data_IF_271171442014
#
_entry.id   IF_271171442014
#
_cell.length_a   1.000
_cell.length_b   1.000
_cell.length_c   1.000
_cell.angle_alpha   90.00
_cell.angle_beta   90.00
_cell.angle_gamma   90.00
#
_symmetry.space_group_name_H-M   'P 1'
#
loop_
_entity.id
_entity.type
_entity.pdbx_description
1 polymer ?
#
# COMPACT_ATOMS: atom_id res chain seq x y z
N UNK A 1 -11.94 -12.42 -22.54
CA UNK A 1 -11.37 -12.68 -21.28
C UNK A 1 -10.68 -11.80 -20.76
N UNK A 2 -11.18 -10.73 -18.90
CA UNK A 2 -10.54 -10.08 -18.51
C UNK A 2 -9.03 -10.27 -18.76
N UNK A 3 -7.90 -9.78 -18.77
CA UNK A 3 -6.52 -10.04 -18.90
C UNK A 3 -6.26 -9.60 -17.25
N UNK A 4 -5.33 -10.43 -16.43
CA UNK A 4 -4.92 -9.99 -15.10
C UNK A 4 -4.41 -8.32 -15.10
N UNK A 5 -4.18 -7.89 -16.11
CA UNK A 5 -4.00 -6.55 -16.14
C UNK A 5 -4.58 -5.83 -15.99
N UNK A 6 -5.94 -6.22 -16.70
CA UNK A 6 -6.94 -4.95 -16.38
C UNK A 6 -7.98 -5.46 -15.07
N UNK A 7 -7.49 -6.57 -14.55
CA UNK A 7 -8.10 -6.72 -13.21
C UNK A 7 -7.70 -6.14 -12.27
N UNK A 8 -5.54 -6.41 -11.92
CA UNK A 8 -5.24 -5.64 -11.21
C UNK A 8 -4.90 -4.03 -11.50
N UNK A 9 -4.92 -3.33 -12.56
CA UNK A 9 -5.22 -1.94 -12.69
C UNK A 9 -5.83 -1.14 -12.37
N UNK A 10 -7.40 -2.06 -12.08
CA UNK A 10 -8.78 -1.21 -11.38
C UNK A 10 -8.66 -1.51 -10.28
N UNK A 11 -7.97 -2.55 -9.18
CA UNK A 11 -7.87 -2.64 -8.55
C UNK A 11 -6.80 -2.16 -7.00
N UNK A 12 -5.40 -1.87 -8.05
CA UNK A 12 -4.31 -0.40 -7.74
C UNK A 12 -5.07 0.72 -7.78
N UNK A 13 -6.34 0.89 -8.43
CA UNK A 13 -7.18 2.63 -9.03
C UNK A 13 -7.50 2.54 -7.55
N UNK A 14 -8.50 1.24 -7.01
CA UNK A 14 -9.44 1.10 -6.18
C UNK A 14 -8.41 1.27 -4.58
N UNK A 15 -7.14 1.10 -4.41
CA UNK A 15 -6.20 0.85 -3.77
C UNK A 15 -5.72 3.15 -3.58
N UNK A 16 -5.31 3.16 -4.57
CA UNK A 16 -5.12 4.89 -4.66
C UNK A 16 -6.04 5.84 -4.45
N UNK A 17 -7.11 6.14 -5.08
CA UNK A 17 -7.89 7.32 -5.69
C UNK A 17 -9.28 6.87 -6.21
N UNK A 18 -9.47 5.58 -6.40
CA UNK A 18 -10.98 5.34 -7.34
C UNK A 18 -11.71 4.76 -6.02
N UNK A 19 -12.73 5.36 -5.94
CA UNK A 19 -13.51 4.77 -5.43
C UNK A 19 -14.34 3.26 -5.66
N UNK A 20 -14.21 2.18 -4.64
CA UNK A 20 -15.14 0.95 -4.86
C UNK A 20 -15.26 -0.02 -3.81
N UNK A 21 -15.58 -0.98 -4.05
CA UNK A 21 -16.31 -1.96 -2.82
C UNK A 21 -15.68 -1.12 -1.17
N UNK A 22 -14.11 -0.29 -0.99
CA UNK A 22 -14.03 0.28 -0.18
C UNK A 22 -13.61 1.72 -0.73
N UNK A 23 -13.33 2.56 0.02
CA UNK A 23 -13.03 3.93 0.24
C UNK A 23 -11.25 3.99 -0.19
N UNK A 24 -10.76 4.40 -1.08
CA UNK A 24 -9.79 4.61 -1.68
C UNK A 24 -8.37 5.14 -0.61
N UNK A 25 -6.82 4.99 -0.86
CA UNK A 25 -6.28 5.42 0.33
C UNK A 25 -6.51 7.52 0.51
N UNK A 26 -7.03 8.28 -0.69
CA UNK A 26 -7.29 9.30 -1.17
C UNK A 26 -7.95 9.95 0.40
N UNK A 27 -8.65 9.23 -0.02
CA UNK A 27 -9.79 9.42 1.08
C UNK A 27 -9.99 8.93 2.24
N UNK A 28 -9.21 7.80 2.64
CA UNK A 28 -9.50 7.25 3.89
C UNK A 28 -8.27 8.40 4.85
N UNK A 29 -7.46 8.66 4.27
CA UNK A 29 -6.84 10.08 4.64
C UNK A 29 -6.85 11.66 4.62
N UNK A 30 -8.07 11.78 4.10
CA UNK A 30 -8.63 12.67 4.02
C UNK A 30 -8.96 14.23 5.28
N UNK A 31 -8.24 15.08 5.29
CA UNK A 31 -8.73 16.41 6.35
C UNK A 31 -8.03 15.73 7.79
N UNK A 32 -7.46 14.67 7.58
CA UNK A 32 -7.17 14.28 8.77
C UNK A 32 -5.93 14.70 9.33
N UNK A 33 -5.81 15.38 10.69
CA UNK A 33 -4.92 16.36 11.22
C UNK A 33 -3.34 15.16 11.87
N UNK A 34 -2.63 15.87 11.94
CA UNK A 34 -1.14 15.43 12.33
C UNK A 34 -1.25 14.98 13.92
N UNK A 35 -2.07 15.10 14.64
CA UNK A 35 -2.49 14.71 15.93
C UNK A 35 -3.07 13.14 15.59
N UNK A 36 -4.51 13.49 14.46
CA UNK A 36 -4.99 12.14 14.50
C UNK A 36 -3.71 10.88 13.83
N UNK A 37 -3.41 11.61 12.75
CA UNK A 37 -3.02 10.99 12.05
C UNK A 37 -1.40 9.69 12.72
N UNK A 38 -1.10 10.15 14.07
CA UNK A 38 -0.10 10.00 14.51
C UNK A 38 -0.51 9.16 15.97
N UNK A 39 -1.96 9.34 16.14
CA UNK A 39 -2.50 8.24 17.38
C UNK A 39 -2.18 6.99 17.58
N UNK A 40 -2.58 6.26 18.31
CA UNK A 40 -2.74 5.46 18.58
C UNK A 40 -4.21 4.65 19.31
N UNK A 41 -4.95 3.65 18.91
CA UNK A 41 -5.77 3.02 19.92
C UNK A 41 -4.97 2.45 20.83
N UNK A 42 -4.04 1.98 21.34
CA UNK A 42 -3.05 1.18 22.31
C UNK A 42 -2.04 0.98 21.63
N UNK A 43 -0.69 0.75 22.67
CA UNK A 43 0.53 0.73 22.25
C UNK A 43 1.12 -0.55 21.31
N UNK A 44 -0.14 -1.40 21.67
CA UNK A 44 -0.33 -2.98 20.86
C UNK A 44 -0.54 -2.54 19.52
N UNK A 45 -1.10 -1.44 18.97
CA UNK A 45 -1.60 -0.81 17.39
C UNK A 45 -1.12 0.08 16.60
N UNK A 46 -0.96 0.18 15.55
CA UNK A 46 -0.29 1.52 14.98
C UNK A 46 -1.10 2.18 14.62
N UNK A 47 -0.42 4.12 14.26
CA UNK A 47 -1.17 4.95 14.32
C UNK A 47 -1.47 4.70 12.53
N UNK A 48 -1.96 5.61 12.46
CA UNK A 48 -2.11 5.56 10.67
C UNK A 48 -1.11 5.96 10.43
N UNK A 49 -0.35 7.12 10.20
CA UNK A 49 1.26 7.61 9.99
C UNK A 49 1.59 6.48 9.67
N UNK A 50 2.18 4.95 10.48
CA UNK A 50 3.03 4.30 10.56
C UNK A 50 2.30 3.14 9.55
N UNK A 51 0.78 3.19 9.55
CA UNK A 51 0.36 2.55 8.64
C UNK A 51 0.54 2.96 6.70
N UNK A 52 0.66 3.84 6.82
CA UNK A 52 1.19 4.78 5.63
C UNK A 52 3.07 4.75 5.08
N UNK A 53 3.22 4.39 6.69
CA UNK A 53 5.07 4.16 6.23
C UNK A 53 5.38 2.86 5.71
N UNK A 54 3.96 2.00 6.58
CA UNK A 54 4.45 0.08 5.62
C UNK A 54 3.44 0.03 4.38
N UNK A 55 2.80 0.64 3.88
CA UNK A 55 2.46 0.64 2.54
C UNK A 55 3.29 1.62 2.04
N UNK A 56 3.73 2.31 2.10
CA UNK A 56 5.02 3.14 1.53
C UNK A 56 6.01 2.08 1.09
N UNK A 57 7.24 1.44 2.17
CA UNK A 57 7.92 0.62 2.35
C UNK A 57 7.62 -0.08 1.16
N UNK A 58 6.29 -1.24 1.57
CA UNK A 58 5.87 -2.29 0.14
C UNK A 58 5.86 -1.94 -0.61
N UNK A 59 5.11 -0.93 -1.20
CA UNK A 59 4.74 -0.87 -2.56
C UNK A 59 5.89 -0.39 -3.13
N UNK A 60 6.86 0.35 -2.57
CA UNK A 60 8.13 0.75 -3.22
C UNK A 60 9.34 -0.34 -3.31
N UNK A 61 9.01 -1.34 -2.27
CA UNK A 61 10.00 -2.50 -2.35
C UNK A 61 9.33 -3.51 -3.77
N UNK A 62 8.34 -3.52 -3.39
CA UNK A 62 6.91 -4.36 -4.85
C UNK A 62 7.59 -4.01 -6.18
N UNK A 63 7.71 -2.50 -6.11
CA UNK A 63 7.75 -1.61 -7.58
C UNK A 63 9.57 -2.24 -8.13
N UNK A 64 10.43 -1.85 -7.26
CA UNK A 64 11.73 -1.98 -7.20
C UNK A 64 11.97 -3.24 -7.62
N UNK A 65 11.44 -4.29 -7.23
CA UNK A 65 11.54 -6.09 -7.47
C UNK A 65 10.86 -6.31 -8.78
N UNK A 66 9.95 -5.28 -8.80
CA UNK A 66 9.06 -5.53 -10.24
C UNK A 66 9.66 -5.25 -11.74
N UNK A 67 10.17 -4.10 -11.40
CA UNK A 67 11.20 -3.55 -12.27
C UNK A 67 12.95 -4.25 -12.55
N UNK A 68 13.16 -5.01 -11.74
CA UNK A 68 13.91 -5.61 -11.93
C UNK A 68 13.92 -7.09 -12.04
N UNK A 69 12.42 -7.27 -12.12
CA UNK A 69 12.18 -8.76 -12.33
C UNK A 69 12.97 -9.90 -11.50
N UNK A 70 13.14 -9.90 -10.36
CA UNK A 70 13.87 -10.43 -9.10
C UNK A 70 13.50 -9.78 -7.68
N UNK A 71 13.11 -10.79 -6.55
CA UNK A 71 13.32 -10.84 -5.10
C UNK A 71 14.41 -10.00 -4.74
N UNK A 72 15.41 -10.31 -4.59
CA UNK A 72 16.39 -9.89 -4.30
C UNK A 72 17.40 -8.35 -4.24
N UNK A 73 16.11 -7.77 -5.38
CA UNK A 73 16.50 -6.29 -5.92
C UNK A 73 16.30 -5.31 -4.96
N UNK A 74 15.79 -5.92 -3.91
CA UNK A 74 15.49 -5.54 -2.54
C UNK A 74 15.95 -6.08 -1.60
N UNK A 75 16.82 -6.16 -0.28
CA UNK A 75 17.16 -7.46 0.34
C UNK A 75 16.06 -7.43 1.14
N UNK A 76 15.77 -8.89 1.88
CA UNK A 76 14.50 -8.44 3.22
C UNK A 76 15.07 -8.20 4.39
N UNK A 77 13.66 -7.11 4.45
CA UNK A 77 13.29 -6.79 5.98
C UNK A 77 13.66 -7.57 7.24
N UNK A 78 14.28 -7.16 8.08
CA UNK A 78 14.88 -8.93 8.89
C UNK A 78 13.22 -9.05 9.76
N UNK A 79 12.75 -8.20 10.10
CA UNK A 79 11.28 -8.72 11.02
C UNK A 79 10.35 -7.32 10.54
N UNK A 80 8.66 -7.66 10.28
CA UNK A 80 8.11 -6.79 9.19
C UNK A 80 7.37 -5.48 9.82
N UNK A 81 7.52 -5.75 11.12
CA UNK A 81 7.08 -4.34 11.81
C UNK A 81 8.35 -3.02 11.92
N UNK A 82 9.69 -3.59 11.00
CA UNK A 82 10.57 -2.43 11.04
C UNK A 82 10.38 -1.47 10.02
N UNK A 83 9.25 -2.00 9.33
CA UNK A 83 8.16 -1.47 8.49
C UNK A 83 7.69 -0.26 8.16
N UNK A 84 6.86 -0.47 9.60
CA UNK A 84 6.19 0.56 10.27
C UNK A 84 6.77 1.72 10.76
N UNK A 85 8.05 1.40 10.97
CA UNK A 85 8.98 2.52 11.77
C UNK A 85 9.09 4.13 11.03
N UNK A 86 8.30 4.96 11.47
CA UNK A 86 8.40 6.37 11.23
C UNK A 86 10.34 7.01 11.03
N UNK A 87 10.64 7.54 9.35
CA UNK A 87 11.13 8.56 9.43
C UNK A 87 11.55 9.49 10.86
N UNK A 88 12.51 9.81 10.87
CA UNK A 88 12.93 11.18 12.05
C UNK A 88 12.34 12.24 11.17
N UNK A 89 11.47 13.51 11.95
CA UNK A 89 11.15 14.62 10.98
C UNK A 89 9.98 14.64 10.03
N UNK A 90 9.52 13.42 9.78
CA UNK A 90 8.48 13.42 8.56
C UNK A 90 7.62 14.16 9.00
N UNK A 91 6.71 14.74 8.25
CA UNK A 91 5.02 15.23 8.45
C UNK A 91 3.73 14.07 7.78
N UNK A 92 2.97 14.00 8.71
CA UNK A 92 1.94 13.07 7.93
C UNK A 92 1.63 13.52 6.40
N UNK A 93 1.86 14.87 6.18
CA UNK A 93 1.58 15.32 4.84
C UNK A 93 2.24 15.00 3.55
N UNK A 94 4.03 14.57 4.13
CA UNK A 94 5.03 14.22 3.38
C UNK A 94 4.79 12.75 2.86
N UNK A 95 3.98 12.12 4.10
CA UNK A 95 3.89 10.56 3.86
C UNK A 95 2.35 10.54 3.15
N UNK A 96 1.63 11.13 3.25
CA UNK A 96 -0.14 10.59 2.52
C UNK A 96 0.83 11.07 1.21
N UNK A 97 1.34 11.96 0.59
CA UNK A 97 1.71 12.23 -0.59
C UNK A 97 2.48 11.53 -1.70
N UNK A 98 3.44 11.21 -0.62
CA UNK A 98 4.50 10.24 -1.31
C UNK A 98 3.94 8.63 -1.51
N UNK A 99 2.84 8.32 -0.52
CA UNK A 99 2.05 7.17 -0.58
C UNK A 99 0.90 7.06 -1.93
N UNK A 100 0.69 8.21 -1.92
CA UNK A 100 -0.41 8.86 -3.27
C UNK A 100 0.27 8.38 -4.30
N UNK A 101 1.66 9.11 -4.68
CA UNK A 101 2.25 9.07 -5.73
C UNK A 101 3.10 7.14 -5.78
N UNK A 102 3.09 6.93 -4.80
CA UNK A 102 3.96 5.54 -5.18
C UNK A 102 2.80 4.51 -5.38
N UNK A 103 1.68 4.54 -5.17
CA UNK A 103 0.34 3.64 -5.18
C UNK A 103 -0.03 3.94 -6.80
N UNK A 104 -0.40 5.21 -7.45
CA UNK A 104 -0.77 5.49 -8.55
C UNK A 104 0.52 5.25 -9.51
N UNK A 105 1.96 5.15 -9.27
CA UNK A 105 2.58 4.65 -10.14
C UNK A 105 2.70 3.41 -10.18
N UNK A 106 1.93 2.49 -10.10
CA UNK A 106 1.88 1.25 -10.28
C UNK A 106 0.81 1.22 -12.24
N UNK A 107 0.03 1.70 -11.81
CA UNK A 107 -0.77 2.22 -13.61
C UNK A 107 0.14 2.46 -14.50
N UNK A 108 1.43 2.83 -14.37
CA UNK A 108 2.39 3.44 -15.32
C UNK A 108 4.01 2.32 -15.49
N UNK A 109 3.66 1.11 -14.43
CA UNK A 109 4.61 0.34 -14.48
C UNK A 109 4.20 -1.00 -14.54
N UNK A 110 2.45 -1.50 -14.79
CA UNK A 110 1.75 -2.89 -15.08
C UNK A 110 2.21 -2.86 -16.78
N UNK A 111 2.84 -3.86 -17.63
CA UNK A 111 2.80 -4.60 -18.45
C UNK A 111 2.28 -6.10 -18.43
N UNK A 112 1.27 -6.50 -19.65
CA UNK A 112 1.01 -8.13 -19.75
C UNK A 112 2.05 -9.04 -19.83
N UNK A 113 2.91 -8.36 -20.64
CA UNK A 113 4.24 -9.56 -20.61
C UNK A 113 4.93 -9.73 -19.43
N UNK A 114 5.11 -8.26 -18.44
CA UNK A 114 5.57 -8.75 -17.17
C UNK A 114 4.69 -9.14 -16.15
N UNK A 115 3.77 -8.96 -16.13
CA UNK A 115 2.17 -10.08 -15.27
C UNK A 115 2.51 -11.77 -15.29
N UNK A 116 3.10 -12.04 -16.83
CA UNK A 116 2.58 -12.93 -16.84
C UNK A 116 3.64 -13.76 -16.87
N UNK A 117 5.57 -13.20 -16.86
CA UNK A 117 6.37 -13.52 -16.36
C UNK A 117 6.52 -14.50 -14.85
N UNK A 118 7.51 -15.10 -14.63
CA UNK A 118 7.93 -15.85 -13.62
C UNK A 118 9.00 -14.46 -12.53
N UNK A 119 8.38 -14.60 -11.20
CA UNK A 119 9.27 -14.27 -10.50
C UNK A 119 10.44 -14.79 -9.89
N UNK A 120 11.51 -14.07 -10.52
CA UNK A 120 12.66 -14.69 -10.13
C UNK A 120 13.46 -14.60 -8.66
N UNK A 121 13.86 -15.60 -8.23
CA UNK A 121 14.04 -15.90 -6.68
C UNK A 121 13.15 -15.79 -5.60
N UNK A 122 11.75 -15.80 -5.74
CA UNK A 122 10.68 -16.31 -5.02
C UNK A 122 10.99 -17.36 -4.79
N UNK A 123 10.41 -18.24 -3.49
CA UNK A 123 10.75 -19.51 -2.98
C UNK A 123 9.78 -20.52 -3.74
N UNK A 124 9.25 -20.15 -4.38
CA UNK A 124 8.16 -21.34 -5.07
C UNK A 124 7.81 -19.92 -6.37
N UNK A 125 7.03 -21.65 -7.37
CA UNK A 125 6.68 -20.84 -8.54
C UNK A 125 5.97 -20.19 -8.11
N UNK A 126 5.97 -18.54 -9.23
CA UNK A 126 4.86 -17.58 -8.95
C UNK A 126 5.18 -16.76 -9.71
N UNK A 127 3.72 -16.28 -10.46
CA UNK A 127 4.15 -14.86 -12.06
C UNK A 127 3.88 -13.52 -11.15
N UNK A 128 4.02 -12.70 -11.75
CA UNK A 128 4.08 -11.38 -11.00
C UNK A 128 2.26 -11.23 -11.29
N UNK A 129 1.22 -11.66 -11.65
CA UNK A 129 0.22 -11.04 -11.15
C UNK A 129 -0.57 -11.35 -10.16
N UNK A 130 0.20 -12.67 -9.44
CA UNK A 130 -0.35 -13.20 -8.26
C UNK A 130 0.33 -12.56 -7.58
N UNK A 131 1.75 -12.05 -7.33
CA UNK A 131 2.10 -11.35 -6.34
C UNK A 131 1.45 -10.07 -6.14
N UNK A 132 1.08 -9.20 -7.37
CA UNK A 132 0.59 -7.95 -7.46
C UNK A 132 -0.83 -8.03 -6.99
N UNK A 133 -1.49 -8.74 -7.05
CA UNK A 133 -3.03 -9.16 -6.76
C UNK A 133 -2.96 -9.39 -5.09
N UNK A 134 -2.06 -10.24 -4.31
CA UNK A 134 -1.72 -9.93 -3.13
C UNK A 134 -1.15 -8.66 -2.88
N UNK A 135 -0.44 -7.42 -3.42
CA UNK A 135 -0.13 -6.37 -2.95
C UNK A 135 -1.61 -5.72 -2.89
N UNK A 136 -2.40 -5.85 -3.86
CA UNK A 136 -3.62 -4.45 -3.85
C UNK A 136 -4.47 -5.00 -2.58
N UNK A 137 -4.65 -6.72 -2.16
CA UNK A 137 -5.39 -6.79 -1.18
C UNK A 137 -4.84 -6.34 -0.20
N UNK A 138 -3.23 -6.76 0.11
CA UNK A 138 -2.39 -5.93 1.84
C UNK A 138 -2.88 -4.77 1.00
N UNK A 139 -2.36 -3.56 0.58
CA UNK A 139 -3.26 -2.34 0.56
C UNK A 139 -4.81 -1.86 1.34
N UNK A 140 -5.56 -2.82 0.54
CA UNK A 140 -7.17 -2.64 0.79
C UNK A 140 -7.34 -3.02 2.26
N UNK A 141 -6.55 -3.80 2.69
CA UNK A 141 -6.21 -3.85 4.59
C UNK A 141 -5.93 -3.10 5.17
N UNK A 142 -4.77 -2.03 4.97
CA UNK A 142 -4.54 -1.80 5.66
C UNK A 142 -5.13 -0.29 5.45
N UNK A 143 -5.50 0.06 3.94
CA UNK A 143 -6.45 1.46 4.11
C UNK A 143 -7.84 0.63 5.21
N UNK A 144 -8.24 0.07 4.81
CA UNK A 144 -9.34 -0.42 6.09
C UNK A 144 -9.25 -0.57 7.38
N UNK A 145 -8.17 -0.84 8.24
CA UNK A 145 -7.61 -0.22 9.00
C UNK A 145 -7.65 1.19 9.56
N UNK A 146 -6.87 2.25 8.47
CA UNK A 146 -7.40 3.67 8.77
C UNK A 146 -8.44 3.54 8.95
N UNK A 147 -9.59 3.49 8.27
CA UNK A 147 -10.61 3.95 8.01
C UNK A 147 -11.22 3.65 9.74
N UNK A 148 -10.99 2.46 10.36
CA UNK A 148 -11.48 1.60 11.54
C UNK A 148 -10.94 2.84 12.47
N UNK A 149 -9.54 2.76 12.83
CA UNK A 149 -8.84 4.00 13.52
C UNK A 149 -9.76 5.27 13.59
N UNK A 150 -10.02 5.60 12.27
CA UNK A 150 -10.79 7.34 12.43
C UNK A 150 -12.24 7.06 12.59
N UNK A 151 -12.89 5.91 12.71
CA UNK A 151 -13.84 5.60 13.82
C UNK A 151 -14.17 5.69 14.98
N UNK A 152 -12.72 4.87 15.50
CA UNK A 152 -11.88 5.06 17.03
C UNK A 152 -12.33 6.10 17.61
N UNK A 153 -11.04 7.05 16.57
CA UNK A 153 -11.21 8.52 16.97
C UNK A 153 -12.74 9.59 16.77
N UNK A 154 -13.67 9.02 16.35
CA UNK A 154 -14.89 9.46 15.96
C UNK A 154 -14.45 11.35 14.71
N UNK A 155 -13.06 10.96 14.09
CA UNK A 155 -12.74 11.47 12.78
C UNK A 155 -13.05 10.88 11.69
N UNK A 156 -14.20 9.94 11.67
CA UNK A 156 -14.64 9.50 10.14
C UNK A 156 -15.87 10.22 9.83
N UNK A 157 -15.93 11.18 9.30
CA UNK A 157 -17.26 11.73 8.82
C UNK A 157 -18.25 11.11 7.63
N UNK A 158 -17.32 10.03 6.85
CA UNK A 158 -18.59 9.48 5.67
C UNK A 158 -19.57 8.10 6.24
N UNK A 159 -20.70 8.72 6.67
CA UNK A 159 -21.23 7.68 7.83
C UNK A 159 -22.07 7.00 5.64
#
# INVERSE_FOLDING_TARGET
>A
MAHAMDVLADQLSANANDPSWYVPFSESVADLSEEDAFWKPNEESNSIAEMVQHLLYWNETWQKRYKKGHVNAVPPIGRNDESFVLPENITFSDLKERLLEVLLQWQNLLSQEKLESEVEGFPESAEWWAIIGNLSTHNAYHIGQMVYVRKLQGSWMNS
#
